data_IF_534538294725
#
_entry.id   IF_534538294725
#
_cell.length_a   1.000
_cell.length_b   1.000
_cell.length_c   1.000
_cell.angle_alpha   90.00
_cell.angle_beta   90.00
_cell.angle_gamma   90.00
#
_symmetry.space_group_name_H-M   'P 1'
#
loop_
_entity.id
_entity.type
_entity.pdbx_description
1 polymer ?
#
# COMPACT_ATOMS: atom_id res chain seq x y z
N UNK A 1 -25.15 -6.10 -13.43
CA UNK A 1 -24.96 -4.97 -12.99
C UNK A 1 -24.45 -5.13 -11.40
N UNK A 2 -23.31 -5.03 -11.31
CA UNK A 2 -22.65 -5.16 -9.79
C UNK A 2 -23.02 -3.96 -8.90
N UNK A 3 -23.97 -3.38 -8.13
CA UNK A 3 -24.50 -2.36 -7.37
C UNK A 3 -23.13 -2.35 -6.31
N UNK A 4 -22.22 -0.97 -6.43
CA UNK A 4 -21.57 -0.58 -5.75
C UNK A 4 -21.50 -1.44 -3.96
N UNK A 5 -22.55 -1.81 -3.46
CA UNK A 5 -22.97 -3.04 -2.31
C UNK A 5 -22.11 -4.14 -2.92
N UNK A 6 -22.29 -5.00 -3.78
CA UNK A 6 -21.57 -6.36 -3.78
C UNK A 6 -20.27 -5.81 -4.15
N UNK A 7 -19.70 -4.33 -4.73
CA UNK A 7 -18.18 -4.75 -4.81
C UNK A 7 -17.35 -4.50 -2.99
N UNK A 8 -18.27 -3.87 -2.59
CA UNK A 8 -18.27 -3.24 -0.95
C UNK A 8 -18.04 -4.68 -0.04
N UNK A 9 -19.07 -5.74 -0.69
CA UNK A 9 -18.81 -7.50 -0.10
C UNK A 9 -17.72 -7.97 -0.51
N UNK A 10 -17.01 -8.04 -1.54
CA UNK A 10 -16.14 -8.67 -2.20
C UNK A 10 -14.80 -8.49 -1.02
N UNK A 11 -14.37 -9.80 -1.17
CA UNK A 11 -12.96 -9.76 0.27
C UNK A 11 -11.40 -9.43 -0.66
N UNK A 12 -11.56 -9.10 -1.79
CA UNK A 12 -10.68 -8.25 -2.15
C UNK A 12 -10.86 -7.37 -2.17
N UNK A 13 -11.97 -5.96 -2.26
CA UNK A 13 -12.20 -4.63 -1.99
C UNK A 13 -11.97 -3.99 -0.49
N UNK A 14 -12.53 -5.46 0.50
CA UNK A 14 -11.95 -5.70 1.79
C UNK A 14 -10.54 -5.10 2.57
N UNK A 15 -9.80 -5.67 1.56
CA UNK A 15 -8.37 -5.90 1.70
C UNK A 15 -7.91 -4.62 0.92
N UNK A 16 -8.34 -4.10 -0.14
CA UNK A 16 -7.51 -2.83 -0.51
C UNK A 16 -7.86 -1.83 0.55
N UNK A 17 -9.25 -1.88 0.88
CA UNK A 17 -9.82 -0.95 1.42
C UNK A 17 -8.98 -1.15 3.44
N UNK A 18 -8.59 -1.84 3.46
CA UNK A 18 -7.35 -2.15 4.54
C UNK A 18 -5.78 -1.44 4.20
N UNK A 19 -5.39 -1.52 2.91
CA UNK A 19 -4.35 -0.74 2.32
C UNK A 19 -4.51 0.85 2.90
N UNK A 20 -6.14 1.17 1.08
CA UNK A 20 -5.88 2.44 1.69
C UNK A 20 -6.39 3.26 3.02
N UNK A 21 -6.57 2.45 3.99
CA UNK A 21 -6.81 2.48 5.13
C UNK A 21 -5.27 2.98 5.93
N UNK A 22 -4.36 1.97 5.69
CA UNK A 22 -2.77 2.03 6.61
C UNK A 22 -2.53 3.14 5.86
N UNK A 23 -2.40 3.48 4.41
CA UNK A 23 -1.62 4.76 3.13
C UNK A 23 -1.94 5.97 3.74
N UNK A 24 -3.58 5.76 3.86
CA UNK A 24 -4.07 7.23 4.66
C UNK A 24 -3.03 7.49 5.81
N UNK A 25 -3.41 6.77 6.44
CA UNK A 25 -2.51 7.02 7.90
C UNK A 25 -0.98 7.59 7.64
N UNK A 26 -0.51 6.50 6.72
CA UNK A 26 0.78 7.30 6.75
C UNK A 26 0.90 8.71 6.15
N UNK A 27 -0.19 8.76 5.49
CA UNK A 27 -0.07 10.29 4.82
C UNK A 27 0.04 11.16 6.07
N UNK A 28 -1.04 10.86 6.92
CA UNK A 28 -1.47 12.16 7.96
C UNK A 28 -0.15 11.93 9.33
N UNK A 29 1.00 10.48 8.74
CA UNK A 29 2.19 10.67 9.82
C UNK A 29 2.71 11.39 9.09
N UNK A 30 3.18 11.21 8.13
CA UNK A 30 4.06 12.33 6.90
C UNK A 30 4.05 13.43 7.46
N UNK A 31 2.52 14.04 7.74
CA UNK A 31 2.10 15.60 7.75
C UNK A 31 2.45 16.17 8.72
N UNK A 32 2.29 15.16 10.23
CA UNK A 32 2.94 15.68 11.16
C UNK A 32 4.10 15.40 11.45
N UNK A 33 4.73 14.73 10.62
CA UNK A 33 6.53 14.53 11.20
C UNK A 33 7.05 15.61 10.41
N UNK A 34 6.66 16.33 8.59
CA UNK A 34 6.63 17.58 8.70
C UNK A 34 6.55 18.67 9.53
N UNK A 35 5.42 18.89 10.15
CA UNK A 35 5.23 19.87 11.51
C UNK A 35 5.87 19.69 12.59
N UNK A 36 6.25 18.64 12.77
CA UNK A 36 7.69 18.41 14.21
C UNK A 36 8.94 18.72 13.79
N UNK A 37 9.54 18.59 12.05
CA UNK A 37 10.49 19.27 11.44
C UNK A 37 10.77 20.82 11.64
N UNK A 38 9.64 21.24 10.94
CA UNK A 38 9.54 22.54 10.94
C UNK A 38 9.24 23.25 12.13
N UNK A 39 8.65 22.87 13.54
CA UNK A 39 8.61 23.73 14.81
C UNK A 39 9.47 22.54 15.57
N UNK A 40 11.08 22.71 15.65
CA UNK A 40 12.02 21.81 16.48
C UNK A 40 11.63 22.41 18.16
N UNK A 41 11.32 23.39 18.56
CA UNK A 41 10.86 23.91 19.71
C UNK A 41 9.58 22.71 20.42
N UNK A 42 8.60 22.50 19.17
CA UNK A 42 7.41 21.40 19.56
C UNK A 42 8.04 20.24 20.00
N UNK A 43 8.77 19.99 19.23
CA UNK A 43 9.52 18.27 19.40
C UNK A 43 10.10 18.23 20.69
N UNK A 44 10.83 18.96 21.25
CA UNK A 44 11.69 19.07 22.18
C UNK A 44 10.91 19.54 23.40
N UNK A 45 9.90 20.06 23.36
CA UNK A 45 8.84 20.11 24.72
C UNK A 45 7.78 18.92 24.81
N UNK A 46 7.42 18.27 23.70
CA UNK A 46 6.62 16.98 23.71
C UNK A 46 7.26 15.76 22.60
N UNK A 47 8.65 15.72 23.55
CA UNK A 47 9.15 14.72 23.08
C UNK A 47 8.42 13.35 23.35
N UNK A 48 8.08 13.03 24.28
CA UNK A 48 6.94 11.56 24.04
C UNK A 48 5.91 11.52 22.63
N UNK A 49 5.06 12.60 22.74
CA UNK A 49 4.43 12.58 21.42
C UNK A 49 5.09 12.89 20.51
N UNK A 50 5.92 13.08 20.22
CA UNK A 50 6.47 12.92 19.18
C UNK A 50 7.08 11.50 18.67
N UNK A 51 7.35 10.94 19.86
CA UNK A 51 7.93 9.23 19.14
C UNK A 51 6.74 8.11 19.33
N UNK A 52 5.78 8.84 19.81
CA UNK A 52 4.63 7.80 20.01
C UNK A 52 3.89 8.29 18.39
N UNK A 53 4.31 9.16 17.76
CA UNK A 53 3.85 9.74 16.33
C UNK A 53 5.06 8.70 15.23
N UNK A 54 6.39 8.68 15.97
CA UNK A 54 7.07 8.23 14.75
C UNK A 54 6.61 6.57 14.85
N UNK A 55 6.38 5.99 16.06
CA UNK A 55 6.04 4.61 16.22
C UNK A 55 4.92 4.56 15.38
N UNK A 56 3.83 5.30 15.70
CA UNK A 56 2.71 4.69 14.80
C UNK A 56 2.97 5.33 12.96
N UNK A 57 3.59 5.86 13.26
CA UNK A 57 4.28 5.75 11.34
C UNK A 57 4.66 4.47 10.95
N UNK A 58 5.88 4.43 11.97
CA UNK A 58 6.50 2.98 11.42
C UNK A 58 5.38 1.39 11.56
N UNK A 59 4.76 1.61 12.54
CA UNK A 59 3.64 0.75 12.31
C UNK A 59 2.82 0.55 11.36
N UNK A 60 2.29 1.45 11.07
CA UNK A 60 1.71 2.05 9.52
C UNK A 60 2.69 0.95 8.37
N UNK A 61 3.91 1.41 8.79
CA UNK A 61 4.10 0.88 7.43
C UNK A 61 4.62 -0.42 8.06
N UNK A 62 4.88 -1.35 8.76
CA UNK A 62 4.88 -2.35 8.83
C UNK A 62 3.45 -3.17 8.73
N UNK A 63 2.44 -2.64 8.91
CA UNK A 63 1.14 -3.28 8.33
C UNK A 63 0.93 -3.54 7.03
N UNK A 64 1.33 -2.42 5.67
CA UNK A 64 1.34 -2.90 4.74
C UNK A 64 2.06 -4.15 4.32
N UNK A 65 2.75 -4.90 4.64
CA UNK A 65 3.31 -5.82 4.22
C UNK A 65 2.83 -7.38 4.11
N UNK A 66 2.23 -7.52 5.15
CA UNK A 66 1.11 -8.62 5.35
C UNK A 66 -0.09 -8.28 4.21
N UNK A 67 -0.47 -7.66 4.35
CA UNK A 67 -1.49 -6.99 3.17
C UNK A 67 -1.24 -7.13 1.89
N UNK A 68 -0.70 -6.37 1.89
CA UNK A 68 -0.14 -6.51 0.25
C UNK A 68 0.34 -7.95 -0.13
N UNK A 69 1.02 -9.01 0.55
CA UNK A 69 1.46 -10.22 0.68
C UNK A 69 0.12 -11.28 0.55
N UNK A 70 -1.00 -10.80 1.79
CA UNK A 70 -2.15 -12.01 1.44
C UNK A 70 -3.19 -11.03 0.28
N UNK A 71 -2.93 -10.02 -0.18
CA UNK A 71 -3.77 -9.72 -1.64
C UNK A 71 -2.84 -10.00 -2.69
N UNK A 72 -1.99 -10.38 -2.72
CA UNK A 72 -1.68 -11.09 -3.56
C UNK A 72 -1.79 -12.27 -4.00
N UNK A 73 -1.48 -13.22 -2.38
CA UNK A 73 -1.25 -14.53 -2.97
C UNK A 73 -3.14 -15.11 -2.90
N UNK A 74 -4.29 -13.78 -2.85
CA UNK A 74 -5.29 -13.76 -2.82
C UNK A 74 -5.87 -13.53 -4.57
N UNK A 75 -4.94 -12.62 -5.31
CA UNK A 75 -5.54 -12.59 -6.99
C UNK A 75 -5.09 -13.98 -7.40
N UNK A 76 -3.67 -14.42 -7.17
CA UNK A 76 -3.14 -15.42 -8.12
C UNK A 76 -4.30 -17.06 -7.52
N UNK A 77 -4.70 -16.99 -6.60
CA UNK A 77 -5.85 -18.22 -5.94
C UNK A 77 -6.97 -17.90 -6.92
N UNK A 78 -7.55 -16.68 -7.26
CA UNK A 78 -8.56 -16.44 -8.13
C UNK A 78 -8.66 -16.84 -9.54
N UNK A 79 -7.24 -16.30 -9.88
CA UNK A 79 -6.56 -16.65 -11.35
C UNK A 79 -6.55 -17.41 -11.91
N UNK A 80 -6.37 -18.43 -10.86
CA UNK A 80 -5.82 -20.48 -10.96
C UNK A 80 -7.29 -21.39 -10.77
N UNK A 81 -8.71 -20.26 -10.82
CA UNK A 81 -9.43 -21.04 -10.02
C UNK A 81 -9.68 -21.36 -8.67
N UNK A 82 -8.57 -21.48 -7.85
CA UNK A 82 -8.92 -22.17 -6.62
C UNK A 82 -9.13 -21.75 -5.76
N UNK A 83 -9.80 -20.36 -6.22
CA UNK A 83 -10.84 -19.57 -4.91
C UNK A 83 -11.57 -18.65 -5.17
N UNK A 84 -12.81 -18.71 -5.13
CA UNK A 84 -13.78 -17.56 -4.97
C UNK A 84 -13.86 -16.41 -5.26
N UNK A 85 -14.12 -15.65 -6.24
CA UNK A 85 -13.73 -14.14 -6.30
C UNK A 85 -14.50 -13.34 -5.15
N UNK A 86 -15.33 -14.36 -4.44
CA UNK A 86 -16.50 -14.00 -3.70
C UNK A 86 -16.54 -13.87 -1.94
N UNK A 87 -15.37 -15.11 -2.09
CA UNK A 87 -14.59 -15.56 -0.83
C UNK A 87 -13.30 -15.36 -0.83
N UNK A 88 -12.77 -15.13 0.36
CA UNK A 88 -11.05 -15.37 0.92
C UNK A 88 -11.04 -16.43 1.60
N UNK A 89 -10.17 -17.30 1.09
CA UNK A 89 -9.76 -18.72 1.64
C UNK A 89 -9.95 -17.79 3.38
N UNK A 90 -10.07 -19.01 4.24
CA UNK A 90 -10.34 -19.09 5.62
C UNK A 90 -8.39 -19.05 6.08
N UNK A 91 -7.49 -19.87 4.93
CA UNK A 91 -5.81 -19.19 5.83
C UNK A 91 -5.55 -18.18 5.54
N UNK A 92 -6.21 -17.22 4.19
CA UNK A 92 -5.62 -16.02 3.90
C UNK A 92 -6.26 -14.89 5.33
N UNK A 93 -7.15 -15.06 5.44
CA UNK A 93 -7.59 -14.12 6.41
C UNK A 93 -7.44 -13.87 7.86
N UNK A 94 -6.78 -15.59 8.80
CA UNK A 94 -5.76 -15.95 9.48
C UNK A 94 -4.64 -15.02 9.22
N UNK A 95 -3.77 -15.55 8.14
CA UNK A 95 -2.67 -15.06 8.33
C UNK A 95 -2.60 -13.08 8.13
N UNK A 96 -3.82 -12.39 7.67
CA UNK A 96 -3.66 -11.25 7.89
C UNK A 96 -3.86 -11.16 8.97
N UNK A 97 -4.50 -11.58 10.08
CA UNK A 97 -5.13 -11.02 11.42
C UNK A 97 -3.64 -11.56 11.84
N UNK A 98 -3.32 -12.33 11.87
CA UNK A 98 -1.81 -12.76 12.28
C UNK A 98 -0.88 -11.44 12.19
N UNK A 99 -1.20 -10.73 10.84
CA UNK A 99 -0.23 -9.73 10.42
C UNK A 99 -0.39 -8.30 10.90
N UNK A 100 -1.77 -8.36 11.26
CA UNK A 100 -1.66 -6.47 11.47
C UNK A 100 -2.39 -6.89 13.54
N UNK A 101 -2.75 -8.30 13.88
CA UNK A 101 -2.23 -8.43 15.33
C UNK A 101 -0.20 -8.12 15.89
N UNK A 102 0.37 -8.94 14.79
CA UNK A 102 1.81 -8.66 14.84
C UNK A 102 2.31 -7.25 14.88
N UNK A 103 1.75 -6.22 13.54
CA UNK A 103 2.02 -4.55 14.02
C UNK A 103 1.25 -3.87 15.04
N UNK A 104 0.17 -4.21 15.51
CA UNK A 104 -0.48 -4.30 16.42
C UNK A 104 0.24 -3.66 17.87
N UNK A 105 0.98 -4.60 18.09
CA UNK A 105 1.86 -5.95 19.14
C UNK A 105 3.50 -4.80 19.27
N UNK A 106 3.39 -4.39 18.08
CA UNK A 106 5.07 -3.92 17.98
C UNK A 106 4.16 -2.30 17.70
N UNK A 107 3.38 -1.58 17.64
CA UNK A 107 2.85 -0.29 17.80
C UNK A 107 2.50 -0.40 19.36
N UNK A 108 2.41 -1.06 20.05
CA UNK A 108 1.72 -0.73 21.28
C UNK A 108 3.22 -1.22 22.49
N UNK A 109 3.80 -1.86 22.33
CA UNK A 109 5.40 -1.53 22.59
C UNK A 109 6.29 -0.73 22.21
N UNK A 110 6.31 -0.46 20.98
CA UNK A 110 7.26 1.09 20.94
C UNK A 110 6.62 2.39 21.61
N UNK A 111 4.81 2.33 21.34
CA UNK A 111 4.39 3.22 22.51
C UNK A 111 4.93 3.29 24.09
N UNK A 112 5.14 2.16 24.20
CA UNK A 112 5.63 1.82 25.78
C UNK A 112 6.87 2.65 25.72
N UNK A 113 7.98 1.85 25.48
CA UNK A 113 9.35 1.45 24.92
C UNK A 113 9.87 3.01 24.73
N UNK A 114 8.83 3.57 23.71
CA UNK A 114 9.36 5.16 23.20
C UNK A 114 11.08 5.19 22.50
N UNK A 115 10.74 3.75 21.27
CA UNK A 115 12.12 3.29 20.59
C UNK A 115 12.69 3.86 19.49
N UNK A 116 12.14 4.86 18.88
CA UNK A 116 12.01 5.61 17.94
C UNK A 116 12.09 6.81 17.91
N UNK A 117 12.69 7.74 17.39
CA UNK A 117 13.19 9.14 17.43
C UNK A 117 13.20 10.05 16.36
N UNK A 118 12.94 11.41 16.17
CA UNK A 118 13.40 12.33 15.04
C UNK A 118 14.49 12.70 15.05
N UNK A 119 15.39 12.49 13.82
CA UNK A 119 16.70 12.89 13.84
C UNK A 119 17.01 13.76 12.74
N UNK A 120 17.05 14.98 12.60
CA UNK A 120 17.25 15.36 11.50
C UNK A 120 16.10 15.65 10.71
N UNK A 121 15.99 15.32 9.20
CA UNK A 121 15.35 15.20 8.35
C UNK A 121 13.95 13.78 8.42
N UNK A 122 14.67 12.83 9.32
CA UNK A 122 14.26 11.70 9.35
C UNK A 122 13.51 10.82 10.94
N UNK A 123 13.20 9.79 10.92
CA UNK A 123 13.00 8.77 11.66
C UNK A 123 14.09 8.07 12.03
N UNK A 124 14.63 8.00 13.61
CA UNK A 124 15.65 6.76 13.52
C UNK A 124 15.26 5.91 14.84
N UNK A 125 16.03 4.59 15.07
CA UNK A 125 15.83 3.65 16.10
C UNK A 125 16.72 4.20 16.94
N UNK A 126 16.23 4.32 18.31
CA UNK A 126 16.76 4.40 19.22
C UNK A 126 17.51 3.77 20.25
N UNK A 127 18.31 3.20 19.43
CA UNK A 127 18.88 2.00 20.03
C UNK A 127 19.79 2.26 21.65
N UNK A 128 19.40 3.32 22.19
CA UNK A 128 19.68 3.20 23.80
C UNK A 128 18.37 2.86 24.56
N UNK A 129 17.02 2.51 24.30
CA UNK A 129 15.82 2.64 24.45
C UNK A 129 15.61 0.55 24.20
N UNK A 130 15.21 0.36 25.37
CA UNK A 130 15.04 -1.05 25.66
C UNK A 130 13.91 -1.58 24.19
N UNK A 131 14.02 -2.75 23.54
CA UNK A 131 13.56 -3.55 22.67
C UNK A 131 13.12 -2.42 21.21
N UNK A 132 14.57 -1.04 21.13
CA UNK A 132 14.82 -0.97 20.06
C UNK A 132 15.17 -2.25 19.19
N UNK A 133 16.30 -3.17 19.19
CA UNK A 133 17.16 -3.39 18.25
C UNK A 133 15.82 -5.02 18.12
N UNK A 134 14.69 -5.22 19.08
CA UNK A 134 13.71 -6.30 18.74
C UNK A 134 13.25 -5.86 17.59
N UNK A 135 12.53 -4.48 17.80
CA UNK A 135 11.69 -3.60 17.09
C UNK A 135 12.20 -3.88 15.45
N UNK A 136 13.56 -3.23 15.04
CA UNK A 136 14.50 -3.24 13.93
C UNK A 136 14.40 -4.68 13.30
N UNK A 137 14.50 -5.46 14.08
CA UNK A 137 14.93 -6.92 13.41
C UNK A 137 13.44 -7.43 13.32
N UNK A 138 12.37 -6.98 13.89
CA UNK A 138 11.07 -7.65 13.60
C UNK A 138 10.25 -6.69 12.29
N UNK A 139 10.95 -5.47 12.06
CA UNK A 139 10.53 -5.07 10.71
C UNK A 139 11.18 -5.89 10.01
N UNK A 140 12.62 -5.91 10.09
CA UNK A 140 13.19 -6.45 8.77
C UNK A 140 12.89 -8.08 8.25
N UNK A 141 12.46 -9.03 9.47
CA UNK A 141 11.69 -10.14 9.15
C UNK A 141 10.66 -10.64 8.61
N UNK A 142 9.82 -9.28 8.85
CA UNK A 142 8.57 -9.69 8.67
C UNK A 142 8.66 -8.76 7.31
N UNK A 143 9.03 -7.66 6.76
CA UNK A 143 8.61 -6.97 5.89
C UNK A 143 9.56 -7.94 4.57
N UNK A 144 10.70 -8.27 4.70
CA UNK A 144 11.36 -8.61 3.79
C UNK A 144 10.98 -9.89 3.22
N UNK A 145 10.30 -10.92 4.06
CA UNK A 145 9.78 -11.97 3.34
C UNK A 145 8.27 -11.95 3.11
N UNK A 146 7.43 -10.74 3.38
CA UNK A 146 6.13 -10.57 2.98
C UNK A 146 6.69 -9.98 1.80
N UNK A 147 7.22 -9.09 1.04
CA UNK A 147 7.94 -8.72 0.11
C UNK A 147 8.01 -9.58 -0.98
N UNK A 148 8.95 -10.49 -0.90
CA UNK A 148 9.93 -11.49 -1.38
C UNK A 148 8.23 -12.45 -2.29
N UNK A 149 7.54 -12.84 -1.04
CA UNK A 149 6.29 -13.76 -1.31
C UNK A 149 5.48 -12.77 -2.40
N UNK A 150 5.10 -11.52 -2.10
CA UNK A 150 4.53 -10.81 -2.90
C UNK A 150 5.03 -11.10 -4.52
N UNK A 151 6.43 -10.22 -4.73
CA UNK A 151 6.90 -10.86 -6.01
C UNK A 151 7.05 -11.64 -6.87
N UNK A 152 6.94 -12.98 -5.83
CA UNK A 152 6.64 -14.56 -6.62
C UNK A 152 5.30 -14.34 -6.79
N UNK A 153 4.21 -14.36 -6.04
CA UNK A 153 3.29 -14.03 -6.43
C UNK A 153 2.76 -13.39 -7.60
N UNK A 154 2.90 -12.40 -8.28
CA UNK A 154 3.04 -11.79 -9.00
C UNK A 154 3.66 -11.82 -10.34
N UNK A 155 4.73 -12.61 -9.95
CA UNK A 155 5.41 -13.59 -11.06
C UNK A 155 5.10 -14.64 -11.37
N UNK A 156 4.49 -15.69 -10.51
CA UNK A 156 3.53 -16.63 -11.25
C UNK A 156 2.16 -16.17 -11.61
N UNK A 157 1.77 -14.90 -11.41
CA UNK A 157 0.38 -14.98 -12.04
C UNK A 157 1.07 -14.27 -13.77
N UNK A 158 2.00 -13.68 -13.83
CA UNK A 158 2.31 -13.52 -15.32
C UNK A 158 3.07 -14.71 -15.94
N UNK A 159 3.82 -15.94 -15.39
CA UNK A 159 3.72 -16.99 -16.41
C UNK A 159 2.70 -18.20 -16.13
N UNK A 160 1.40 -18.07 -14.80
CA UNK A 160 0.36 -18.79 -15.45
C UNK A 160 -0.47 -18.38 -16.53
N UNK A 161 -0.90 -16.90 -16.88
CA UNK A 161 -1.19 -16.22 -18.00
C UNK A 161 -0.52 -16.86 -18.84
N UNK A 162 0.60 -16.71 -19.21
CA UNK A 162 1.35 -17.21 -20.24
C UNK A 162 1.23 -18.55 -20.74
N UNK A 163 1.52 -19.43 -20.02
CA UNK A 163 1.27 -20.58 -19.80
C UNK A 163 -0.50 -20.91 -20.45
N UNK A 164 -1.30 -20.48 -19.97
CA UNK A 164 -2.85 -20.58 -20.41
C UNK A 164 -3.32 -19.62 -21.96
N UNK A 165 -2.19 -18.98 -22.35
CA UNK A 165 -2.27 -18.45 -23.58
C UNK A 165 -1.78 -19.48 -24.68
N UNK A 166 -0.74 -19.74 -24.26
CA UNK A 166 0.21 -20.82 -24.94
C UNK A 166 -1.05 -22.40 -25.13
N UNK A 167 -1.53 -22.36 -24.00
CA UNK A 167 -2.73 -23.90 -24.48
C UNK A 167 -3.77 -23.29 -25.32
N UNK A 168 -3.94 -22.03 -25.47
CA UNK A 168 -5.46 -21.45 -25.93
C UNK A 168 -4.94 -21.11 -27.42
N UNK A 169 -3.57 -21.36 -28.00
CA UNK A 169 -3.06 -20.44 -28.88
C UNK A 169 -3.77 -18.97 -29.18
N UNK A 170 -4.13 -18.65 -28.07
CA UNK A 170 -3.87 -17.21 -28.69
C UNK A 170 -2.65 -16.33 -28.27
N UNK A 171 -2.52 -15.79 -29.47
CA UNK A 171 -1.14 -14.96 -29.90
C UNK A 171 -0.57 -13.57 -28.80
N UNK A 172 0.52 -13.50 -28.46
CA UNK A 172 1.33 -12.75 -27.62
C UNK A 172 0.94 -12.27 -26.06
N UNK A 173 1.80 -12.02 -25.66
CA UNK A 173 1.70 -11.28 -24.15
C UNK A 173 0.43 -10.25 -24.44
N UNK A 174 -0.68 -9.90 -23.14
CA UNK A 174 -1.43 -9.19 -23.25
C UNK A 174 -1.21 -7.97 -22.76
N UNK A 175 -1.51 -6.88 -23.13
CA UNK A 175 -0.69 -5.66 -23.07
C UNK A 175 -0.82 -5.55 -20.87
N UNK A 176 -2.18 -5.50 -20.88
CA UNK A 176 -2.62 -5.27 -19.64
C UNK A 176 -1.31 -6.23 -18.58
N UNK A 177 -1.07 -7.48 -18.84
CA UNK A 177 -0.80 -7.95 -17.44
C UNK A 177 0.92 -7.84 -17.98
N UNK A 178 1.86 -7.33 -18.68
CA UNK A 178 3.08 -7.12 -18.53
C UNK A 178 3.11 -5.39 -17.89
N UNK A 179 2.28 -4.68 -18.05
CA UNK A 179 1.94 -3.81 -17.28
C UNK A 179 1.78 -3.87 -15.89
N UNK A 180 1.05 -5.11 -15.22
CA UNK A 180 0.85 -5.57 -13.97
C UNK A 180 2.12 -5.95 -13.22
N UNK A 181 2.78 -6.63 -14.08
CA UNK A 181 4.07 -7.06 -13.94
C UNK A 181 5.41 -6.28 -13.46
N UNK A 182 4.78 -5.11 -14.43
CA UNK A 182 6.00 -3.90 -14.25
C UNK A 182 5.86 -3.27 -13.64
N UNK A 183 4.75 -3.00 -12.74
CA UNK A 183 4.36 -2.29 -11.64
C UNK A 183 4.55 -2.47 -10.69
N UNK A 184 4.38 -3.76 -10.38
CA UNK A 184 4.53 -4.68 -9.11
C UNK A 184 6.04 -4.61 -8.97
N UNK A 185 6.78 -5.28 -10.13
CA UNK A 185 8.67 -4.94 -10.30
C UNK A 185 8.94 -3.66 -9.68
N UNK A 186 8.85 -2.61 -10.70
CA UNK A 186 8.87 -1.24 -10.25
C UNK A 186 8.73 -1.06 -8.25
N UNK A 187 7.92 -1.34 -7.83
CA UNK A 187 7.25 -1.64 -6.59
C UNK A 187 8.39 -1.98 -5.33
N UNK A 188 8.36 -3.44 -5.99
CA UNK A 188 8.92 -4.48 -5.46
C UNK A 188 10.73 -3.91 -5.06
N UNK A 189 11.01 -3.54 -5.94
CA UNK A 189 12.74 -2.90 -6.13
C UNK A 189 12.64 -1.57 -5.69
N UNK A 190 11.49 -0.61 -5.57
CA UNK A 190 11.63 0.40 -4.71
C UNK A 190 12.01 0.19 -3.17
N UNK A 191 10.66 -0.53 -2.96
CA UNK A 191 10.63 -0.93 -1.17
C UNK A 191 11.81 -1.88 -0.75
N UNK A 192 12.34 -2.71 -1.83
CA UNK A 192 13.36 -3.45 -1.14
C UNK A 192 14.84 -2.61 -1.34
N UNK A 193 15.06 -1.39 -2.04
CA UNK A 193 15.80 -0.44 -1.84
C UNK A 193 15.84 0.63 -0.52
N UNK A 194 14.75 0.88 -0.07
CA UNK A 194 14.41 1.38 1.15
C UNK A 194 14.54 0.60 2.35
N UNK A 195 13.99 -0.97 2.43
CA UNK A 195 14.62 -1.78 3.56
C UNK A 195 15.64 -2.02 3.66
N UNK A 196 16.74 -2.12 2.21
CA UNK A 196 18.10 -2.84 2.88
C UNK A 196 18.62 -1.39 2.85
N UNK A 197 18.60 -0.05 2.77
CA UNK A 197 18.95 0.93 2.72
C UNK A 197 18.70 1.27 4.48
N UNK A 198 17.73 1.27 4.66
CA UNK A 198 17.38 1.94 6.17
C UNK A 198 18.00 0.80 7.52
N UNK A 199 18.51 -0.50 6.45
CA UNK A 199 18.73 -1.56 7.65
C UNK A 199 20.36 -1.61 8.01
N UNK A 200 20.90 -1.52 6.73
CA UNK A 200 21.67 -2.00 6.45
C UNK A 200 23.41 -0.21 5.92
N UNK A 201 22.65 0.95 5.87
CA UNK A 201 22.86 2.34 5.53
C UNK A 201 24.68 2.43 6.76
N UNK A 202 24.01 2.17 8.04
CA UNK A 202 24.80 2.06 8.54
C UNK A 202 26.37 1.28 8.50
N UNK A 203 25.93 0.14 8.95
CA UNK A 203 26.96 -1.23 8.99
C UNK A 203 28.04 -0.90 7.69
N UNK A 204 27.51 -0.35 5.87
CA UNK A 204 28.07 0.31 5.34
C UNK A 204 28.91 1.38 4.93
N UNK A 205 28.63 2.28 6.19
CA UNK A 205 29.51 3.27 6.22
C UNK A 205 28.85 4.06 5.06
N UNK A 206 28.12 3.94 4.56
CA UNK A 206 26.56 5.00 3.74
C UNK A 206 26.01 5.91 4.50
N UNK A 207 25.56 5.92 5.64
CA UNK A 207 25.27 6.91 6.95
C UNK A 207 25.69 8.32 6.40
N UNK A 208 24.68 9.20 6.08
CA UNK A 208 24.95 10.64 6.01
C UNK A 208 23.99 11.35 5.84
N UNK A 209 23.74 12.44 5.93
CA UNK A 209 22.64 13.54 5.88
C UNK A 209 21.99 13.80 4.49
N UNK A 210 22.74 13.09 3.69
CA UNK A 210 22.22 12.63 2.36
C UNK A 210 21.41 11.45 1.97
N UNK A 211 22.02 10.62 2.50
CA UNK A 211 21.01 9.08 2.80
C UNK A 211 20.30 9.64 3.51
N UNK A 212 20.53 10.12 4.44
CA UNK A 212 18.68 9.77 5.47
C UNK A 212 17.63 10.67 4.56
N UNK A 213 17.83 12.09 4.16
CA UNK A 213 17.36 12.79 3.11
C UNK A 213 16.38 12.03 2.09
N UNK A 214 17.55 11.14 1.65
CA UNK A 214 17.14 10.89 0.65
C UNK A 214 16.11 9.60 0.61
N UNK A 215 16.41 8.89 1.64
CA UNK A 215 15.25 7.63 2.04
C UNK A 215 14.03 8.43 2.79
N UNK A 216 14.40 9.20 3.09
CA UNK A 216 13.10 9.75 4.20
C UNK A 216 12.40 10.48 3.05
N UNK A 217 12.33 11.04 1.33
CA UNK A 217 11.89 11.34 0.28
C UNK A 217 11.51 10.25 -0.20
N UNK A 218 12.22 8.93 -0.48
CA UNK A 218 11.69 7.74 -1.13
C UNK A 218 10.39 7.17 -0.53
N UNK A 219 10.97 7.33 1.24
CA UNK A 219 9.37 6.55 1.62
C UNK A 219 8.46 7.62 1.67
N UNK A 220 7.97 9.35 1.78
CA UNK A 220 7.12 10.45 1.57
C UNK A 220 6.38 9.88 0.39
N UNK A 221 7.57 9.32 -0.96
CA UNK A 221 6.73 9.28 -2.03
C UNK A 221 6.00 7.71 -2.31
N UNK A 222 5.99 6.60 -1.39
CA UNK A 222 6.00 5.19 -1.68
C UNK A 222 4.41 5.29 -1.91
N UNK A 223 3.26 6.25 -1.34
CA UNK A 223 1.81 6.32 -1.78
C UNK A 223 1.65 6.59 -3.27
N UNK A 224 2.48 7.69 -3.52
CA UNK A 224 2.15 8.58 -4.52
C UNK A 224 2.49 7.34 -5.88
N UNK A 225 3.97 6.60 -5.71
CA UNK A 225 3.91 6.13 -6.70
C UNK A 225 2.71 5.12 -6.79
N UNK A 226 2.02 4.34 -6.01
CA UNK A 226 0.96 3.25 -6.37
C UNK A 226 0.17 3.98 -7.18
N UNK A 227 -0.45 5.22 -6.97
CA UNK A 227 -1.12 5.94 -7.78
C UNK A 227 -0.97 6.54 -8.77
N UNK A 228 0.49 6.81 -9.23
CA UNK A 228 0.94 7.34 -10.55
C UNK A 228 1.04 6.00 -11.49
N UNK A 229 1.20 4.68 -10.84
CA UNK A 229 1.70 3.40 -11.66
C UNK A 229 0.18 2.88 -11.76
N UNK A 230 -0.82 2.81 -11.25
CA UNK A 230 -2.64 2.97 -11.68
C UNK A 230 -2.56 3.97 -12.56
N UNK A 231 -2.46 5.35 -12.84
CA UNK A 231 -2.25 6.48 -13.56
C UNK A 231 -2.22 6.65 -14.90
N UNK A 232 -0.80 5.97 -14.57
CA UNK A 232 0.16 5.81 -16.33
C UNK A 232 -0.21 4.21 -16.50
N UNK A 233 -0.74 3.29 -15.76
CA UNK A 233 -0.95 1.78 -16.70
C UNK A 233 -1.83 1.44 -16.64
N UNK A 234 -3.34 1.77 -16.33
CA UNK A 234 -4.54 1.57 -16.19
C UNK A 234 -5.20 1.97 -16.90
N UNK A 235 -5.97 2.44 -17.85
CA UNK A 235 -6.77 3.23 -18.97
C UNK A 235 -8.09 2.87 -17.82
N UNK A 236 -8.39 1.75 -17.54
CA UNK A 236 -10.16 1.72 -16.85
C UNK A 236 -9.96 2.87 -15.85
N UNK A 237 -8.76 2.83 -15.05
CA UNK A 237 -9.26 3.63 -13.80
C UNK A 237 -8.87 4.96 -14.15
N UNK A 238 -8.23 5.20 -15.29
CA UNK A 238 -7.94 7.12 -15.59
C UNK A 238 -9.30 7.43 -16.58
N UNK A 239 -9.78 6.35 -17.04
CA UNK A 239 -11.50 6.92 -17.24
C UNK A 239 -12.49 6.83 -16.19
N UNK A 240 -12.28 6.77 -15.30
CA UNK A 240 -13.19 6.48 -14.22
C UNK A 240 -13.16 7.51 -13.38
N UNK A 241 -11.48 8.48 -13.35
CA UNK A 241 -11.52 9.07 -12.71
C UNK A 241 -11.69 10.63 -13.46
N UNK A 242 -11.78 10.41 -14.79
CA UNK A 242 -12.05 11.07 -15.95
C UNK A 242 -13.26 11.79 -15.75
N UNK A 243 -14.31 10.25 -15.77
CA UNK A 243 -15.54 10.98 -15.11
C UNK A 243 -15.89 11.23 -13.71
N UNK A 244 -15.24 10.99 -13.07
CA UNK A 244 -15.65 11.41 -11.86
C UNK A 244 -15.41 13.26 -11.23
N UNK A 245 -14.12 13.95 -12.39
CA UNK A 245 -13.68 14.38 -12.10
C UNK A 245 -15.19 15.60 -13.03
N UNK A 246 -15.18 14.96 -14.09
CA UNK A 246 -16.41 15.67 -15.06
C UNK A 246 -17.77 15.64 -14.64
N UNK A 247 -18.36 14.69 -13.95
CA UNK A 247 -19.34 14.49 -13.84
C UNK A 247 -19.74 15.65 -12.50
N UNK A 248 -18.29 15.77 -11.00
CA UNK A 248 -18.40 16.97 -10.50
C UNK A 248 -18.56 17.85 -10.87
N UNK A 249 -18.18 18.40 -12.26
CA UNK A 249 -18.50 19.66 -12.77
C UNK A 249 -19.71 19.93 -13.08
N UNK A 250 -20.07 18.88 -13.42
CA UNK A 250 -21.94 18.59 -14.03
C UNK A 250 -22.21 19.05 -12.84
N UNK A 251 -22.29 18.24 -12.07
CA UNK A 251 -23.16 18.44 -10.61
C UNK A 251 -22.71 20.03 -9.99
N UNK A 252 -21.97 20.80 -10.07
CA UNK A 252 -21.72 22.03 -9.97
C UNK A 252 -22.06 23.12 -10.87
N UNK A 253 -22.39 22.60 -12.12
CA UNK A 253 -23.07 23.65 -12.77
C UNK A 253 -24.25 23.43 -12.96
N UNK A 254 -25.16 22.15 -12.35
CA UNK A 254 -26.14 21.89 -12.14
C UNK A 254 -27.03 22.84 -11.04
N UNK A 255 -25.79 22.59 -10.05
CA UNK A 255 -26.63 23.30 -8.53
C UNK A 255 -26.08 24.89 -8.59
N UNK A 256 -25.91 25.38 -9.85
CA UNK A 256 -26.13 27.04 -10.42
C UNK A 256 -26.82 27.32 -11.01
N UNK A 257 -27.71 26.28 -11.41
CA UNK A 257 -28.85 26.64 -12.58
C UNK A 257 -29.78 26.19 -12.71
N UNK A 258 -30.59 25.55 -11.79
CA UNK A 258 -31.61 24.94 -12.02
C UNK A 258 -32.16 23.85 -10.79
N UNK A 259 -33.27 24.29 -10.58
CA UNK A 259 -34.46 23.20 -9.55
C UNK A 259 -34.45 21.84 -10.33
N UNK A 260 -34.46 21.10 -8.86
CA UNK A 260 -34.26 19.30 -9.06
C UNK A 260 -34.86 18.59 -10.08
N UNK A 261 -34.22 18.61 -11.15
CA UNK A 261 -35.48 17.45 -12.06
C UNK A 261 -34.56 16.05 -11.72
N UNK A 262 -35.64 14.98 -11.33
CA UNK A 262 -35.23 13.48 -11.27
C UNK A 262 -34.46 13.26 -12.55
N UNK A 263 -33.72 12.45 -12.84
CA UNK A 263 -32.91 11.99 -14.23
C UNK A 263 -33.95 10.87 -14.29
N UNK A 264 -33.42 9.79 -15.73
CA UNK A 264 -33.87 8.77 -15.59
C UNK A 264 -32.79 7.41 -15.21
N UNK A 265 -33.20 6.40 -15.10
CA UNK A 265 -32.95 5.53 -14.71
C UNK A 265 -32.63 4.86 -16.27
N UNK A 266 -31.23 4.73 -17.20
CA UNK A 266 -30.96 3.90 -17.48
C UNK A 266 -29.46 4.09 -17.85
N UNK A 267 -27.67 2.97 -16.95
CA UNK A 267 -26.63 3.29 -17.57
C UNK A 267 -26.22 1.59 -18.19
N UNK A 268 -26.08 0.94 -18.99
CA UNK A 268 -25.60 -0.09 -19.65
C UNK A 268 -24.02 -0.48 -19.02
N UNK A 269 -23.55 -1.33 -17.81
CA UNK A 269 -22.31 -1.00 -17.83
C UNK A 269 -21.89 -2.51 -17.37
N UNK A 270 -22.48 -3.38 -17.54
CA UNK A 270 -22.08 -5.08 -17.19
C UNK A 270 -22.57 -6.15 -18.27
N UNK A 271 -21.72 -6.04 -19.37
CA UNK A 271 -21.83 -7.30 -20.50
C UNK A 271 -20.65 -7.26 -21.63
N UNK A 272 -19.82 -7.19 -20.63
CA UNK A 272 -18.35 -7.52 -21.41
C UNK A 272 -17.56 -8.33 -20.28
N UNK A 273 -17.76 -9.22 -19.58
CA UNK A 273 -16.86 -10.24 -19.48
C UNK A 273 -17.76 -11.86 -19.53
N UNK A 274 -17.87 -11.96 -20.68
CA UNK A 274 -18.01 -13.34 -21.12
C UNK A 274 -17.40 -13.16 -22.48
N UNK A 275 -16.24 -13.86 -22.51
CA UNK A 275 -15.55 -14.75 -23.39
C UNK A 275 -13.96 -14.59 -23.08
#
# INVERSE_FOLDING_TARGET
MSTDKELRYSPQYKLMNQYNFVDCGQAFFHLSLGALIVFPVTQQRFQPVARVITVTGNSLWIAMFPIMSVLSISRILVIIDKASPNRLPTTLKVLNAIGMVFSASLWLWGCFTQNLTIVGLGIEYDFSKFGASVVALAEWYLCFPCLVVTYITYLAIVLHMELRKHMEKQGGISSPEIKLFLQSTFLFLYISSIIIIWHNAESWGLWSSLTNTALSFAWVFLPYWNVLLLLTLNRTFRLKMVQFIYRRDKVINFAKTGTPKKLPSHSPLFTSIQE
#
